data_IF_539002396744
#
_entry.id   IF_539002396744
#
_cell.length_a   1.000
_cell.length_b   1.000
_cell.length_c   1.000
_cell.angle_alpha   90.00
_cell.angle_beta   90.00
_cell.angle_gamma   90.00
#
_symmetry.space_group_name_H-M   'P 1'
#
loop_
_entity.id
_entity.type
_entity.pdbx_description
1 polymer ?
#
# COMPACT_ATOMS: atom_id res chain seq x y z
N UNK A 1 -2.75 -9.07 16.81
CA UNK A 1 -4.37 -9.48 16.48
C UNK A 1 -5.26 -8.57 17.52
N UNK A 2 -6.85 -8.49 16.92
CA UNK A 2 -8.01 -7.71 17.69
C UNK A 2 -9.10 -8.24 16.90
N UNK A 3 -10.40 -8.24 17.75
CA UNK A 3 -11.45 -8.62 17.21
C UNK A 3 -11.71 -9.89 16.82
N UNK A 4 -12.34 -10.61 16.00
CA UNK A 4 -12.23 -11.94 15.73
C UNK A 4 -11.07 -12.73 15.44
N UNK A 5 -10.21 -11.88 15.07
CA UNK A 5 -8.58 -12.19 14.53
C UNK A 5 -8.19 -13.08 16.50
N UNK A 6 -8.69 -12.94 17.72
CA UNK A 6 -8.11 -13.45 18.77
C UNK A 6 -8.77 -14.59 19.33
N UNK A 7 -9.71 -14.91 18.25
CA UNK A 7 -10.99 -15.94 18.46
C UNK A 7 -9.97 -17.44 18.85
N UNK A 8 -9.19 -17.75 18.06
CA UNK A 8 -8.25 -18.59 18.03
C UNK A 8 -6.88 -18.55 17.34
N UNK A 9 -5.70 -19.46 17.58
CA UNK A 9 -4.36 -19.05 17.24
C UNK A 9 -4.33 -19.54 15.40
N UNK A 10 -5.26 -19.80 14.93
CA UNK A 10 -4.82 -19.92 13.46
C UNK A 10 -5.27 -18.38 12.89
N UNK A 11 -6.38 -17.95 13.36
CA UNK A 11 -6.86 -16.78 12.92
C UNK A 11 -5.55 -15.73 13.68
N UNK A 12 -5.17 -15.63 14.41
CA UNK A 12 -4.11 -15.12 15.03
C UNK A 12 -2.75 -15.12 14.07
N UNK A 13 -2.37 -16.24 13.73
CA UNK A 13 -1.15 -16.56 12.85
C UNK A 13 -1.74 -15.81 11.54
N UNK A 14 -2.78 -16.15 10.79
CA UNK A 14 -3.22 -15.64 9.41
C UNK A 14 -3.64 -13.91 9.68
N UNK A 15 -3.67 -13.71 10.73
CA UNK A 15 -3.72 -11.89 11.11
C UNK A 15 -2.47 -11.61 10.90
N UNK A 16 -1.21 -12.13 11.56
CA UNK A 16 0.17 -11.25 11.73
C UNK A 16 1.02 -11.33 10.71
N UNK A 17 0.42 -13.23 9.63
CA UNK A 17 0.87 -13.16 8.41
C UNK A 17 0.48 -11.92 7.01
N UNK A 18 -0.75 -12.00 7.32
CA UNK A 18 -1.48 -10.91 6.05
C UNK A 18 -1.05 -9.33 6.33
N UNK A 19 -0.81 -8.81 7.92
CA UNK A 19 0.01 -7.40 8.29
C UNK A 19 0.89 -7.56 7.86
N UNK A 20 2.21 -8.63 8.13
CA UNK A 20 3.30 -8.35 7.40
C UNK A 20 3.46 -8.16 5.95
N UNK A 21 2.86 -9.06 5.38
CA UNK A 21 2.57 -8.95 4.09
C UNK A 21 2.04 -7.33 3.50
N UNK A 22 1.41 -7.17 4.26
CA UNK A 22 0.77 -5.11 4.08
C UNK A 22 1.65 -4.37 4.57
N UNK A 23 2.79 -4.90 5.43
CA UNK A 23 3.24 -3.51 5.96
C UNK A 23 4.68 -3.66 5.91
N UNK A 24 5.32 -4.53 5.21
CA UNK A 24 6.60 -4.75 4.73
C UNK A 24 6.34 -4.30 2.94
N UNK A 25 6.86 -3.37 2.94
CA UNK A 25 6.75 -2.83 1.56
C UNK A 25 8.59 -2.48 0.93
N UNK A 26 8.47 -2.77 -0.51
CA UNK A 26 9.41 -2.27 -1.23
C UNK A 26 9.22 -0.78 -1.64
N UNK A 27 10.30 -0.56 -1.48
CA UNK A 27 9.95 1.34 -2.47
C UNK A 27 10.37 1.22 -3.76
N UNK A 28 9.90 1.94 -4.11
CA UNK A 28 10.11 2.18 -6.05
C UNK A 28 11.20 2.90 -6.05
N UNK A 29 11.62 3.56 -4.94
CA UNK A 29 12.60 4.55 -5.00
C UNK A 29 13.89 3.82 -4.17
N UNK A 30 13.84 3.01 -4.18
CA UNK A 30 15.00 2.12 -3.69
C UNK A 30 15.44 0.81 -4.33
N UNK A 31 16.66 1.73 -5.32
CA UNK A 31 17.15 -0.08 -5.77
C UNK A 31 17.66 -0.99 -6.06
N UNK A 32 17.57 -1.38 -4.24
CA UNK A 32 17.57 -3.09 -3.69
C UNK A 32 16.66 -3.57 -4.09
N UNK A 33 15.68 -2.59 -2.79
CA UNK A 33 14.57 -2.79 -2.75
C UNK A 33 13.49 -3.16 -4.47
N UNK A 34 13.34 -2.55 -5.02
CA UNK A 34 13.34 -2.01 -6.42
C UNK A 34 13.79 -4.03 -7.50
N UNK A 35 14.64 -4.00 -7.34
CA UNK A 35 15.46 -4.81 -8.22
C UNK A 35 15.21 -6.22 -7.47
N UNK A 36 14.97 -6.39 -6.05
CA UNK A 36 14.38 -7.34 -5.29
C UNK A 36 12.97 -7.75 -5.54
N UNK A 37 12.04 -7.15 -5.20
CA UNK A 37 10.78 -7.07 -6.11
C UNK A 37 10.73 -7.60 -8.08
N UNK A 38 11.63 -6.89 -8.36
CA UNK A 38 11.70 -7.39 -10.09
C UNK A 38 12.02 -9.05 -10.24
N UNK A 39 13.03 -9.42 -9.35
CA UNK A 39 13.25 -10.68 -9.23
C UNK A 39 11.61 -11.82 -8.23
N UNK A 40 11.34 -11.31 -7.16
CA UNK A 40 9.95 -11.98 -7.13
C UNK A 40 8.86 -11.76 -8.16
N UNK A 41 8.57 -11.08 -8.87
CA UNK A 41 7.61 -10.93 -10.15
C UNK A 41 8.03 -11.82 -11.27
N UNK A 42 9.63 -11.48 -11.27
CA UNK A 42 9.87 -12.68 -12.80
C UNK A 42 9.84 -14.12 -12.28
N UNK A 43 10.11 -14.58 -10.82
CA UNK A 43 9.62 -15.37 -10.43
C UNK A 43 8.06 -16.11 -10.40
N UNK A 44 7.33 -15.40 -10.03
CA UNK A 44 5.81 -15.24 -9.99
C UNK A 44 5.32 -15.30 -11.66
N UNK A 45 6.15 -15.07 -12.33
CA UNK A 45 6.16 -14.91 -14.13
C UNK A 45 6.20 -16.13 -14.72
N UNK A 46 7.46 -16.99 -14.13
CA UNK A 46 7.51 -17.77 -14.86
C UNK A 46 6.80 -19.14 -14.24
N UNK A 47 5.92 -19.14 -13.02
CA UNK A 47 5.78 -20.03 -12.31
C UNK A 47 4.16 -20.06 -12.39
N UNK A 48 3.13 -20.23 -13.39
CA UNK A 48 1.93 -19.78 -14.11
C UNK A 48 1.04 -20.76 -12.72
N UNK A 49 1.65 -21.99 -12.11
CA UNK A 49 0.97 -22.24 -10.97
C UNK A 49 0.84 -21.60 -9.81
N UNK A 50 1.83 -20.96 -9.60
CA UNK A 50 1.92 -19.84 -8.02
C UNK A 50 1.28 -18.55 -8.38
N UNK A 51 1.30 -18.13 -9.79
CA UNK A 51 0.38 -17.33 -10.04
C UNK A 51 -0.80 -17.51 -9.74
N UNK A 52 -1.11 -18.81 -10.26
CA UNK A 52 -2.78 -19.12 -9.89
C UNK A 52 -2.95 -18.98 -8.93
N UNK A 53 -2.29 -19.35 -7.91
CA UNK A 53 -2.22 -19.38 -6.29
C UNK A 53 -2.60 -18.28 -5.63
N UNK A 54 -1.79 -17.23 -6.06
CA UNK A 54 -1.95 -16.00 -5.70
C UNK A 54 -3.17 -15.58 -6.33
N UNK A 55 -3.67 -15.55 -7.95
CA UNK A 55 -5.12 -14.96 -7.67
C UNK A 55 -6.20 -15.49 -6.98
N UNK A 56 -5.79 -16.83 -6.93
CA UNK A 56 -7.10 -17.40 -5.81
C UNK A 56 -7.33 -17.03 -4.59
N UNK A 57 -5.63 -16.41 -4.14
CA UNK A 57 -5.66 -16.00 -2.84
C UNK A 57 -6.34 -14.60 -2.58
N UNK A 58 -6.40 -13.42 -3.97
CA UNK A 58 -6.45 -12.01 -3.82
C UNK A 58 -7.57 -11.53 -4.46
N UNK A 59 -8.03 -12.59 -5.52
CA UNK A 59 -9.23 -11.96 -6.44
C UNK A 59 -10.32 -11.94 -5.23
N UNK A 60 -10.83 -12.92 -4.55
CA UNK A 60 -11.88 -12.76 -3.70
C UNK A 60 -11.67 -11.77 -2.53
N UNK A 61 -10.64 -11.53 -2.17
CA UNK A 61 -10.33 -10.12 -1.71
C UNK A 61 -10.52 -8.64 -2.32
N UNK A 62 -9.90 -8.73 -3.32
CA UNK A 62 -10.67 -7.68 -4.69
C UNK A 62 -12.09 -7.70 -4.77
N UNK A 63 -12.47 -8.70 -4.88
CA UNK A 63 -14.25 -8.98 -5.03
C UNK A 63 -14.67 -7.85 -3.50
N UNK A 64 -14.61 -8.50 -2.33
CA UNK A 64 -14.41 -8.04 -1.56
C UNK A 64 -14.61 -6.88 -0.92
N UNK A 65 -13.35 -6.51 -1.15
CA UNK A 65 -13.27 -5.34 -0.16
C UNK A 65 -12.29 -4.09 -1.18
N UNK A 66 -12.39 -4.71 -2.68
CA UNK A 66 -12.00 -3.60 -3.46
C UNK A 66 -10.41 -3.42 -4.03
N UNK A 67 -9.81 -2.83 -4.90
CA UNK A 67 -9.02 -2.95 -5.39
C UNK A 67 -7.63 -2.06 -4.62
N UNK A 68 -6.58 -2.85 -4.96
CA UNK A 68 -5.74 -2.46 -4.26
C UNK A 68 -4.62 -0.92 -4.20
N UNK A 69 -4.28 -0.42 -2.96
CA UNK A 69 -3.67 1.13 -2.77
C UNK A 69 -2.46 1.22 -3.18
N UNK A 70 -2.25 0.07 -3.46
CA UNK A 70 -0.31 0.12 -3.76
C UNK A 70 -0.19 -0.93 -4.80
N UNK A 71 1.26 -0.77 -5.06
CA UNK A 71 1.31 -1.55 -6.09
C UNK A 71 1.57 -2.52 -5.62
N UNK A 72 0.85 -4.06 -6.83
CA UNK A 72 0.94 -5.61 -6.16
C UNK A 72 2.18 -6.15 -7.00
N UNK A 73 2.93 -7.02 -6.34
CA UNK A 73 3.91 -7.32 -6.88
C UNK A 73 3.57 -8.21 -8.18
N UNK A 74 2.20 -8.63 -8.52
CA UNK A 74 1.43 -9.50 -9.33
C UNK A 74 1.30 -8.23 -10.53
N UNK A 75 1.47 -7.11 -10.24
CA UNK A 75 1.09 -6.10 -11.39
C UNK A 75 2.37 -5.82 -11.84
N UNK A 76 3.74 -5.67 -11.28
CA UNK A 76 5.34 -5.79 -11.55
C UNK A 76 5.32 -7.23 -12.64
N UNK A 77 5.01 -8.03 -11.96
CA UNK A 77 4.69 -9.16 -12.91
C UNK A 77 3.93 -9.09 -14.34
N UNK A 78 3.09 -8.37 -14.85
CA UNK A 78 2.18 -8.58 -15.78
C UNK A 78 2.94 -7.13 -16.18
N UNK A 79 3.77 -6.01 -15.95
CA UNK A 79 4.22 -5.57 -16.76
C UNK A 79 5.30 -6.34 -17.70
N UNK A 80 6.26 -7.00 -16.83
CA UNK A 80 7.53 -7.74 -17.09
C UNK A 80 7.15 -8.54 -18.40
N UNK A 81 5.86 -9.33 -18.52
CA UNK A 81 5.53 -9.94 -19.44
C UNK A 81 4.82 -9.07 -20.64
N UNK A 82 4.15 -8.34 -20.80
CA UNK A 82 3.68 -7.31 -21.03
C UNK A 82 4.72 -6.66 -22.09
N UNK A 83 6.20 -6.12 -21.58
CA UNK A 83 6.91 -5.29 -22.03
C UNK A 83 7.98 -6.42 -22.39
N UNK A 84 7.53 -7.65 -22.49
CA UNK A 84 9.00 -8.53 -22.81
C UNK A 84 10.22 -8.37 -22.15
N UNK A 85 10.18 -7.95 -20.83
CA UNK A 85 11.61 -7.67 -20.59
C UNK A 85 11.93 -8.59 -20.13
N UNK A 86 13.51 -8.82 -20.09
CA UNK A 86 14.52 -9.93 -19.68
C UNK A 86 15.27 -9.73 -18.75
N UNK A 87 14.95 -10.61 -17.26
CA UNK A 87 15.26 -10.28 -15.94
C UNK A 87 16.82 -9.85 -16.05
N UNK A 88 17.48 -10.64 -16.55
CA UNK A 88 19.16 -10.20 -16.92
C UNK A 88 19.56 -8.97 -17.15
N UNK A 89 18.86 -7.97 -18.51
CA UNK A 89 18.90 -6.75 -18.59
C UNK A 89 18.43 -6.00 -17.52
N UNK A 90 17.34 -6.09 -16.84
CA UNK A 90 17.01 -5.63 -15.10
C UNK A 90 18.00 -5.28 -14.39
N UNK A 91 18.75 -6.69 -13.95
CA UNK A 91 19.46 -6.50 -12.96
C UNK A 91 21.09 -6.13 -13.23
N UNK A 92 21.44 -5.91 -14.49
CA UNK A 92 22.65 -5.28 -15.17
C UNK A 92 22.90 -4.26 -15.65
N UNK A 93 21.48 -3.43 -16.33
CA UNK A 93 21.53 -2.17 -16.95
C UNK A 93 20.91 -0.90 -16.58
N UNK A 94 21.00 -0.34 -15.98
CA UNK A 94 20.26 1.04 -15.05
C UNK A 94 19.53 1.41 -15.67
N UNK A 95 19.66 1.51 -17.10
CA UNK A 95 18.85 2.60 -17.74
C UNK A 95 17.43 1.45 -18.29
N UNK A 96 17.70 0.52 -18.74
CA UNK A 96 16.41 -0.51 -18.97
C UNK A 96 15.80 -0.84 -17.66
N UNK A 97 16.13 -0.63 -16.19
CA UNK A 97 16.01 -0.57 -14.74
C UNK A 97 14.59 0.54 -14.45
N UNK A 98 15.65 1.96 -15.32
CA UNK A 98 14.91 3.02 -15.19
C UNK A 98 13.90 3.03 -15.69
N UNK A 99 13.75 2.90 -17.06
CA UNK A 99 12.62 2.88 -17.84
C UNK A 99 12.26 1.94 -17.35
N UNK A 100 11.73 0.67 -16.59
CA UNK A 100 10.73 -0.05 -16.30
C UNK A 100 10.12 0.40 -14.95
N UNK A 101 10.96 0.69 -13.92
CA UNK A 101 10.83 1.67 -13.01
C UNK A 101 9.79 2.71 -13.65
N UNK A 102 9.87 3.94 -14.16
CA UNK A 102 9.08 4.54 -14.21
C UNK A 102 7.59 3.98 -15.10
N UNK A 103 7.53 2.66 -15.91
CA UNK A 103 6.08 2.08 -15.77
C UNK A 103 5.51 1.63 -15.05
N UNK A 104 6.46 0.97 -13.81
CA UNK A 104 6.10 0.85 -12.38
C UNK A 104 5.12 2.12 -11.90
N UNK A 105 5.72 3.55 -11.75
CA UNK A 105 5.38 4.84 -11.31
C UNK A 105 4.14 4.96 -11.60
N UNK A 106 3.65 4.54 -13.51
CA UNK A 106 2.63 5.39 -13.35
C UNK A 106 1.66 4.24 -13.00
N UNK A 107 1.96 3.01 -12.26
CA UNK A 107 0.68 2.19 -11.34
C UNK A 107 0.59 2.75 -10.11
N UNK A 108 1.61 2.95 -9.70
CA UNK A 108 1.73 3.69 -8.28
C UNK A 108 1.20 5.24 -7.95
N UNK A 109 1.47 5.86 -9.04
CA UNK A 109 0.67 7.13 -8.90
C UNK A 109 -0.71 7.38 -9.46
N UNK A 110 -1.40 6.44 -10.33
CA UNK A 110 -2.71 5.80 -10.16
C UNK A 110 -3.57 5.40 -9.23
N UNK A 111 -2.82 4.48 -8.43
CA UNK A 111 -3.51 3.50 -7.41
C UNK A 111 -3.35 4.23 -5.64
N UNK A 112 -1.83 4.62 -5.77
CA UNK A 112 -1.45 5.65 -4.09
C UNK A 112 -2.39 7.03 -3.74
N UNK A 113 -3.91 6.25 -3.59
CA UNK A 113 -4.70 7.70 -2.87
C UNK A 113 -4.75 8.07 -1.34
N UNK A 114 -4.18 6.88 -0.67
CA UNK A 114 -4.20 7.12 0.45
C UNK A 114 -2.92 7.46 0.88
N UNK A 115 -2.46 8.75 0.94
CA UNK A 115 -1.21 9.28 1.08
C UNK A 115 -1.17 9.64 2.52
N UNK A 116 -0.48 9.40 3.90
CA UNK A 116 0.02 10.43 4.92
C UNK A 116 0.60 11.26 4.18
N UNK A 117 0.77 12.65 5.43
CA UNK A 117 1.49 13.53 5.28
C UNK A 117 2.83 13.11 5.25
N UNK A 118 3.97 13.63 4.08
CA UNK A 118 5.10 13.30 4.37
C UNK A 118 6.24 13.48 5.33
N UNK A 119 5.19 14.42 6.42
CA UNK A 119 6.36 15.02 7.44
C UNK A 119 6.06 13.59 8.78
N UNK A 120 5.47 12.99 8.19
CA UNK A 120 5.02 11.64 9.28
C UNK A 120 5.47 10.15 8.36
N UNK A 121 5.69 10.20 7.20
CA UNK A 121 5.98 9.19 6.41
C UNK A 121 7.22 9.12 6.29
N UNK A 122 8.35 7.54 7.11
CA UNK A 122 9.45 7.65 6.69
C UNK A 122 9.84 6.72 5.43
N UNK A 123 9.94 7.76 4.60
CA UNK A 123 10.91 7.78 3.33
C UNK A 123 10.37 6.28 2.22
N UNK A 124 9.72 6.13 1.98
CA UNK A 124 8.54 5.38 1.50
C UNK A 124 7.58 5.73 0.15
N UNK A 125 7.40 7.10 -0.30
CA UNK A 125 6.01 7.12 -0.92
C UNK A 125 5.50 6.39 -1.91
N UNK A 126 6.40 5.76 -2.80
CA UNK A 126 5.58 4.48 -4.09
C UNK A 126 6.21 3.31 -3.28
N UNK A 127 4.89 2.35 -2.52
CA UNK A 127 4.87 1.40 -2.12
C UNK A 127 4.72 0.14 -3.20
N UNK A 128 5.41 -1.16 -3.08
CA UNK A 128 5.15 -2.31 -3.37
C UNK A 128 4.96 -3.33 -2.74
N UNK A 129 3.60 -3.61 -2.99
CA UNK A 129 3.58 -4.99 -1.53
C UNK A 129 3.36 -6.20 -2.43
N UNK A 130 3.88 -7.64 -1.66
CA UNK A 130 3.17 -8.88 -2.01
C UNK A 130 1.87 -9.01 -2.39
N UNK A 131 1.23 -8.69 -1.08
CA UNK A 131 -0.23 -8.64 -0.70
C UNK A 131 -0.52 -7.07 -0.13
N UNK A 132 -1.10 -5.96 -1.39
CA UNK A 132 -1.18 -4.88 -0.68
C UNK A 132 -2.36 -4.42 -0.10
N UNK A 133 -2.78 -3.04 0.74
CA UNK A 133 -3.54 -2.96 1.49
C UNK A 133 -4.65 -2.48 0.24
N UNK A 134 -6.18 -2.28 0.57
CA UNK A 134 -6.96 -2.15 -0.31
C UNK A 134 -7.40 -0.79 -0.01
N UNK A 135 -7.57 -0.10 -1.05
CA UNK A 135 -8.25 1.02 -1.19
C UNK A 135 -9.65 1.12 -0.57
N UNK A 136 -9.56 2.46 0.34
CA UNK A 136 -11.01 2.43 1.22
C UNK A 136 -11.32 3.53 0.71
N UNK A 137 -12.68 4.32 -0.22
CA UNK A 137 -13.13 5.49 -0.07
C UNK A 137 -13.55 5.95 1.84
N UNK A 138 -13.52 5.66 2.00
CA UNK A 138 -13.64 5.95 3.40
C UNK A 138 -12.45 6.28 4.00
N UNK A 139 -11.99 6.11 3.70
CA UNK A 139 -9.86 6.11 4.29
C UNK A 139 -9.52 7.67 3.98
N UNK A 140 -9.68 7.68 2.41
CA UNK A 140 -10.02 8.94 1.52
C UNK A 140 -10.57 9.89 2.07
N UNK A 141 -11.29 9.64 2.37
CA UNK A 141 -12.09 11.00 2.97
C UNK A 141 -11.86 11.82 3.94
N UNK A 142 -11.52 10.44 5.61
CA UNK A 142 -11.08 10.58 6.37
C UNK A 142 -9.68 11.62 6.50
N UNK A 143 -9.12 11.02 5.69
CA UNK A 143 -7.49 11.40 5.71
C UNK A 143 -7.77 13.06 5.24
N UNK A 144 -8.62 13.56 3.91
CA UNK A 144 -8.94 14.65 3.41
C UNK A 144 -9.32 15.87 4.73
N UNK A 145 -10.04 15.13 5.99
CA UNK A 145 -10.70 15.81 7.26
C UNK A 145 -9.61 16.37 7.64
N UNK A 146 -8.01 16.09 7.77
CA UNK A 146 -6.85 16.04 8.34
C UNK A 146 -6.04 17.55 7.17
N UNK A 147 -6.24 18.63 7.96
CA UNK A 147 -5.69 19.80 7.20
C UNK A 147 -3.87 19.25 7.43
N UNK A 148 -3.30 18.99 6.07
CA UNK A 148 -1.88 18.86 5.99
C UNK A 148 -1.17 19.87 5.54
N UNK A 149 -1.79 20.65 5.08
CA UNK A 149 -1.11 22.23 5.10
C UNK A 149 -1.04 23.21 5.89
N UNK A 150 -1.20 23.04 6.90
CA UNK A 150 -1.67 23.68 8.14
C UNK A 150 -0.16 23.58 8.67
N UNK A 151 0.64 24.76 8.83
CA UNK A 151 2.00 24.69 9.74
C UNK A 151 1.82 23.88 11.19
N UNK A 152 0.58 24.37 12.01
CA UNK A 152 -0.24 23.84 13.06
C UNK A 152 -0.65 22.68 13.86
N UNK A 153 -1.06 21.84 12.37
CA UNK A 153 -1.55 21.03 12.84
C UNK A 153 -0.49 20.01 13.13
N UNK A 154 -0.66 18.88 13.99
CA UNK A 154 0.50 17.72 14.68
C UNK A 154 0.17 16.76 14.14
N UNK A 155 -0.97 16.34 13.57
CA UNK A 155 -1.59 15.11 13.63
C UNK A 155 -1.53 14.34 11.69
N UNK A 156 -0.90 13.42 11.40
CA UNK A 156 -0.62 13.10 10.08
C UNK A 156 -1.88 12.17 9.70
N UNK A 157 -3.00 11.30 10.83
CA UNK A 157 -3.71 10.53 10.77
C UNK A 157 -5.06 11.18 11.40
N UNK A 158 -5.94 11.10 10.30
CA UNK A 158 -7.79 10.92 11.08
C UNK A 158 -7.83 10.38 12.32
N UNK A 159 -8.64 10.65 13.23
CA UNK A 159 -9.68 10.21 14.06
C UNK A 159 -11.03 9.64 14.45
N UNK A 160 -11.51 8.50 14.67
CA UNK A 160 -13.11 9.07 14.49
C UNK A 160 -13.85 10.22 15.52
N UNK A 161 -13.50 10.66 16.26
CA UNK A 161 -13.17 12.29 16.31
C UNK A 161 -13.54 13.45 15.59
N UNK A 162 -12.78 13.46 14.58
CA UNK A 162 -12.34 14.20 13.35
C UNK A 162 -13.95 14.32 12.38
N UNK A 163 -14.63 13.16 12.27
CA UNK A 163 -15.91 12.66 11.71
C UNK A 163 -17.39 13.56 12.67
N UNK A 164 -17.47 12.98 14.13
CA UNK A 164 -17.72 13.70 15.03
C UNK A 164 -18.10 14.92 15.04
N UNK A 165 -16.79 15.74 14.78
CA UNK A 165 -16.48 17.13 14.97
C UNK A 165 -17.05 17.90 13.37
N UNK A 166 -16.98 17.51 12.73
CA UNK A 166 -17.37 17.65 11.41
C UNK A 166 -18.70 17.84 11.13
N UNK A 167 -19.94 16.80 11.97
CA UNK A 167 -21.10 16.54 12.27
C UNK A 167 -21.65 17.30 12.97
N UNK A 168 -20.84 18.61 13.26
CA UNK A 168 -21.18 19.80 14.31
C UNK A 168 -21.22 18.88 15.96
N UNK A 169 -20.58 17.74 16.23
CA UNK A 169 -20.51 17.38 17.89
C UNK A 169 -19.55 18.17 18.59
N UNK A 170 -19.82 19.91 19.59
CA UNK A 170 -18.85 20.45 20.02
C UNK A 170 -18.25 20.09 20.62
N UNK A 171 -18.41 18.73 21.85
CA UNK A 171 -17.63 18.10 22.42
C UNK A 171 -16.26 16.90 21.89
N UNK A 172 -16.36 16.84 20.51
CA UNK A 172 -15.75 15.99 19.24
C UNK A 172 -14.71 17.29 19.14
N UNK A 173 -14.97 18.06 18.67
CA UNK A 173 -14.47 19.70 18.44
C UNK A 173 -13.46 20.13 19.62
N UNK A 174 -13.62 20.19 20.70
CA UNK A 174 -13.58 20.80 21.89
C UNK A 174 -12.30 19.88 22.35
N UNK A 175 -12.72 18.64 22.31
CA UNK A 175 -11.52 17.66 22.80
C UNK A 175 -10.14 17.63 21.30
N UNK A 176 -10.41 17.61 20.73
CA UNK A 176 -9.71 17.68 19.16
C UNK A 176 -8.46 19.24 19.10
N UNK A 177 -9.35 20.22 19.86
CA UNK A 177 -8.89 21.74 19.73
C UNK A 177 -7.57 21.89 21.00
N UNK A 178 -8.31 20.55 21.59
CA UNK A 178 -7.42 20.78 23.07
C UNK A 178 -6.05 19.93 23.38
N UNK A 179 -6.01 18.79 22.39
CA UNK A 179 -4.74 18.67 21.87
C UNK A 179 -3.91 19.22 20.55
N UNK A 180 -4.46 20.03 20.20
CA UNK A 180 -3.40 20.74 19.05
C UNK A 180 -2.57 22.13 20.00
N UNK A 181 -2.86 22.15 21.17
CA UNK A 181 -2.55 23.25 21.95
C UNK A 181 -0.99 22.31 22.93
#
# INVERSE_FOLDING_TARGET
PRGHYTRNKSLERYFRAMMWFQTAPACLDNDRQFRAVVMQAAVLSDHPEDMKRYDDLMEPIAFLVGEPDNVAVRQVADLLRRGRYVLKALMTDDATLEKFRREVKVIAEAQNRIRPDERFELSCRDKINLMPQRYLADSEVMLGMVDNDSPTTRRGCPRGLDVFAAFGNETAERILLDELK
#
